data_IF_816502610469
#
_entry.id   IF_816502610469
#
_cell.length_a   1.000
_cell.length_b   1.000
_cell.length_c   1.000
_cell.angle_alpha   90.00
_cell.angle_beta   90.00
_cell.angle_gamma   90.00
#
_symmetry.space_group_name_H-M   'P 1'
#
loop_
_entity.id
_entity.type
_entity.pdbx_description
1 polymer ?
#
# COMPACT_ATOMS: atom_id res chain seq x y z
N UNK A 1 6.63 -7.38 -23.08
CA UNK A 1 7.85 -7.39 -24.18
C UNK A 1 8.60 -6.12 -23.88
N UNK A 2 9.95 -6.96 -23.74
CA UNK A 2 11.23 -5.53 -23.13
C UNK A 2 11.24 -4.28 -24.11
N UNK A 3 10.65 -4.20 -25.25
CA UNK A 3 10.42 -3.05 -25.85
C UNK A 3 8.96 -2.05 -25.88
N UNK A 4 8.50 -2.41 -24.82
CA UNK A 4 7.62 -1.48 -24.19
C UNK A 4 8.02 -0.47 -23.41
N UNK A 5 7.80 0.62 -23.44
CA UNK A 5 7.84 2.50 -23.09
C UNK A 5 7.71 2.43 -21.54
N UNK A 6 6.35 1.29 -20.86
CA UNK A 6 6.62 0.81 -19.82
C UNK A 6 6.90 -0.40 -19.44
N UNK A 7 8.17 -1.16 -19.78
CA UNK A 7 8.66 -2.09 -19.48
C UNK A 7 9.45 -2.18 -18.47
N UNK A 8 10.21 -1.15 -17.82
CA UNK A 8 10.71 -0.51 -16.94
C UNK A 8 9.92 -0.50 -15.82
N UNK A 9 8.25 -0.26 -15.57
CA UNK A 9 7.72 -0.24 -14.29
C UNK A 9 6.57 -0.92 -14.33
N UNK A 10 6.59 -2.08 -15.30
CA UNK A 10 5.93 -3.29 -14.92
C UNK A 10 7.10 -5.22 -15.46
N UNK A 11 7.37 -5.00 -16.49
CA UNK A 11 8.05 -5.71 -16.77
C UNK A 11 9.59 -5.95 -15.94
N UNK A 12 10.26 -4.90 -15.60
CA UNK A 12 11.72 -5.25 -15.28
C UNK A 12 11.54 -4.66 -13.88
N UNK A 13 10.45 -5.19 -13.39
CA UNK A 13 10.66 -4.91 -11.42
C UNK A 13 10.32 -6.22 -10.84
N UNK A 14 10.95 -6.96 -11.83
CA UNK A 14 10.89 -8.77 -11.70
C UNK A 14 9.81 -9.51 -9.97
N UNK A 15 8.93 -8.37 -10.01
CA UNK A 15 7.80 -8.87 -9.28
C UNK A 15 7.04 -10.20 -9.40
N UNK A 16 7.26 -11.37 -8.92
CA UNK A 16 6.52 -12.57 -8.79
C UNK A 16 5.57 -12.75 -8.20
N UNK A 17 4.66 -14.39 -8.44
CA UNK A 17 3.65 -14.68 -7.33
C UNK A 17 4.73 -15.38 -6.73
N UNK A 18 4.57 -15.79 -5.22
CA UNK A 18 4.74 -16.73 -5.05
C UNK A 18 4.59 -17.75 -4.97
N UNK A 19 5.76 -19.10 -5.54
CA UNK A 19 5.29 -20.75 -5.91
C UNK A 19 4.64 -20.70 -5.34
N UNK A 20 4.09 -21.03 -4.38
CA UNK A 20 2.92 -21.69 -3.51
C UNK A 20 1.57 -21.64 -3.81
N UNK A 21 1.43 -19.81 -4.13
CA UNK A 21 0.55 -19.13 -4.80
C UNK A 21 0.13 -19.87 -6.44
N UNK A 22 1.02 -19.73 -6.96
CA UNK A 22 1.52 -20.00 -8.29
C UNK A 22 1.12 -21.33 -8.77
N UNK A 23 2.23 -22.61 -7.63
CA UNK A 23 1.72 -23.85 -8.08
C UNK A 23 0.51 -24.56 -7.87
N UNK A 24 -0.33 -24.15 -6.85
CA UNK A 24 -1.47 -24.46 -5.50
C UNK A 24 -2.29 -23.37 -5.54
N UNK A 25 -2.98 -23.45 -6.15
CA UNK A 25 -4.26 -22.62 -6.33
C UNK A 25 -5.31 -23.00 -5.10
N UNK A 26 -5.33 -23.93 -5.05
CA UNK A 26 -6.23 -23.64 -3.36
C UNK A 26 -5.62 -23.35 -1.88
N UNK A 27 -4.09 -22.57 -2.06
CA UNK A 27 -3.48 -22.33 -0.77
C UNK A 27 -4.09 -20.82 -1.34
N UNK A 28 -3.83 -20.30 -2.74
CA UNK A 28 -4.16 -18.97 -2.71
C UNK A 28 -5.86 -18.61 -2.56
N UNK A 29 -6.73 -19.53 -2.97
CA UNK A 29 -8.10 -19.69 -2.62
C UNK A 29 -8.16 -19.61 -1.03
N UNK A 30 -7.98 -20.34 0.05
CA UNK A 30 -7.83 -20.74 1.53
C UNK A 30 -7.22 -18.93 1.80
N UNK A 31 -5.97 -18.57 1.70
CA UNK A 31 -5.25 -17.12 1.96
C UNK A 31 -6.80 -16.11 1.59
N UNK A 32 -7.48 -16.42 0.16
CA UNK A 32 -8.11 -15.06 -0.27
C UNK A 32 -9.73 -15.47 1.09
N UNK A 33 -10.26 -16.00 1.51
CA UNK A 33 -11.29 -16.57 2.35
C UNK A 33 -10.78 -16.61 3.27
N UNK A 34 -10.05 -16.61 4.05
CA UNK A 34 -9.64 -16.25 5.53
C UNK A 34 -9.40 -14.29 5.56
N UNK A 35 -8.47 -14.00 4.16
CA UNK A 35 -8.17 -12.57 4.72
C UNK A 35 -9.28 -11.53 3.84
N UNK A 36 -10.70 -12.03 4.10
CA UNK A 36 -11.94 -11.55 3.98
C UNK A 36 -12.01 -10.92 2.29
N UNK A 37 -11.54 -11.87 1.12
CA UNK A 37 -12.00 -11.56 -0.23
C UNK A 37 -13.53 -11.14 -0.05
N UNK A 38 -13.92 -10.17 -0.98
CA UNK A 38 -15.12 -9.94 -1.36
C UNK A 38 -15.04 -9.43 -2.54
N UNK A 39 -15.98 -10.02 -3.55
CA UNK A 39 -16.23 -9.39 -4.79
C UNK A 39 -15.78 -8.06 -5.35
N UNK A 40 -15.99 -7.04 -4.47
CA UNK A 40 -15.85 -5.43 -5.21
C UNK A 40 -14.50 -5.41 -4.38
N UNK A 41 -13.42 -6.06 -4.36
CA UNK A 41 -12.11 -5.80 -3.86
C UNK A 41 -10.82 -6.43 -4.70
N UNK A 42 -9.97 -5.63 -4.77
CA UNK A 42 -9.00 -6.61 -5.65
C UNK A 42 -8.04 -6.43 -4.77
N UNK A 43 -7.13 -7.44 -5.30
CA UNK A 43 -5.69 -7.83 -4.74
C UNK A 43 -5.05 -6.77 -5.24
N UNK A 44 -4.18 -6.30 -3.52
CA UNK A 44 -3.15 -4.96 -4.12
C UNK A 44 -1.98 -5.98 -3.16
N UNK A 45 -0.50 -4.66 -3.41
CA UNK A 45 0.44 -5.35 -2.79
C UNK A 45 0.45 -4.10 -1.86
N UNK A 46 1.04 -4.43 -0.62
CA UNK A 46 1.43 -3.78 0.59
C UNK A 46 2.49 -2.65 0.12
N UNK A 47 3.74 -3.27 -0.29
CA UNK A 47 5.14 -3.05 -0.26
C UNK A 47 4.95 -2.78 -2.00
N UNK A 48 4.75 -1.63 -2.96
CA UNK A 48 4.08 -2.05 -4.46
C UNK A 48 5.65 -2.45 -5.00
N UNK A 49 7.25 -2.68 -4.25
CA UNK A 49 8.25 -3.12 -5.04
C UNK A 49 8.29 -4.86 -4.52
N UNK A 50 7.50 -5.05 -3.57
CA UNK A 50 7.48 -6.38 -3.73
C UNK A 50 6.66 -7.37 -4.22
N UNK A 51 6.96 -8.66 -3.90
CA UNK A 51 6.07 -10.12 -4.36
C UNK A 51 4.58 -9.86 -4.64
N UNK A 52 3.74 -10.85 -5.15
CA UNK A 52 2.38 -11.33 -4.65
C UNK A 52 2.57 -12.52 -3.68
N UNK A 53 2.20 -12.11 -2.26
CA UNK A 53 2.58 -13.30 -1.48
C UNK A 53 1.85 -12.99 0.06
N UNK A 54 1.35 -13.58 0.11
CA UNK A 54 0.27 -13.80 2.07
C UNK A 54 0.86 -12.22 2.88
N UNK A 55 2.19 -12.11 2.84
CA UNK A 55 2.92 -11.00 3.85
C UNK A 55 2.84 -9.63 2.93
N UNK A 56 2.38 -9.72 1.90
CA UNK A 56 3.05 -8.15 0.83
C UNK A 56 1.27 -8.35 0.46
N UNK A 57 0.54 -8.90 0.18
CA UNK A 57 -0.89 -9.01 0.02
C UNK A 57 -2.30 -8.35 0.95
N UNK A 58 -2.66 -7.64 0.23
CA UNK A 58 -4.14 -6.98 0.86
C UNK A 58 -5.31 -6.89 -0.02
N UNK A 59 -6.73 -7.35 0.13
CA UNK A 59 -7.87 -7.02 -0.54
C UNK A 59 -8.13 -5.33 0.18
N UNK A 60 -8.01 -4.82 -1.55
CA UNK A 60 -8.39 -3.21 -1.47
C UNK A 60 -9.35 -2.73 -2.27
N UNK A 61 -10.68 -2.14 -1.93
CA UNK A 61 -11.16 -1.28 -3.30
C UNK A 61 -9.82 -0.42 -4.10
N UNK A 62 -10.83 -0.51 -5.08
CA UNK A 62 -10.47 0.38 -6.11
C UNK A 62 -9.99 1.69 -5.78
N UNK A 63 -10.55 2.25 -4.72
CA UNK A 63 -10.32 3.97 -4.36
C UNK A 63 -8.96 3.88 -3.60
N UNK A 64 -8.67 2.54 -2.68
CA UNK A 64 -7.24 2.47 -1.72
C UNK A 64 -6.18 1.83 -3.02
N UNK A 65 -6.56 0.86 -3.68
CA UNK A 65 -5.27 0.66 -4.70
C UNK A 65 -5.03 2.05 -5.45
N UNK A 66 -5.88 3.02 -5.72
CA UNK A 66 -5.43 4.30 -6.30
C UNK A 66 -4.58 4.73 -5.57
N UNK A 67 -4.64 4.76 -4.31
CA UNK A 67 -4.06 5.89 -2.93
C UNK A 67 -2.71 5.00 -2.73
N UNK A 68 -2.25 3.68 -3.48
CA UNK A 68 -0.93 3.23 -3.19
C UNK A 68 -0.38 3.25 -4.58
N UNK A 69 -0.92 3.82 -5.13
CA UNK A 69 -0.07 4.24 -6.69
C UNK A 69 1.43 4.80 -6.15
N UNK A 70 2.49 4.66 -7.29
CA UNK A 70 3.37 5.36 -6.85
C UNK A 70 3.66 7.26 -6.70
N UNK A 71 2.40 7.54 -7.84
CA UNK A 71 2.48 9.46 -7.96
C UNK A 71 1.80 9.42 -6.83
N UNK A 72 1.37 8.55 -5.65
CA UNK A 72 0.26 9.04 -4.44
C UNK A 72 1.47 9.58 -3.33
N UNK A 73 2.11 10.67 -2.80
CA UNK A 73 3.08 11.32 -2.05
C UNK A 73 2.61 10.59 -0.69
N UNK A 74 1.64 10.06 0.06
CA UNK A 74 1.05 9.61 0.95
C UNK A 74 -0.05 8.31 0.92
N UNK A 75 0.52 7.07 1.39
CA UNK A 75 -0.59 6.28 1.36
C UNK A 75 -1.24 5.83 3.27
N UNK A 76 -2.13 4.56 2.83
CA UNK A 76 -2.52 4.95 4.50
C UNK A 76 -1.48 4.37 5.47
N UNK A 77 -0.71 3.34 5.30
CA UNK A 77 0.42 3.10 6.09
C UNK A 77 1.46 4.13 6.52
N UNK A 78 1.50 5.20 5.54
CA UNK A 78 2.53 6.19 5.97
C UNK A 78 1.33 7.24 6.97
N UNK A 79 0.31 7.36 6.70
CA UNK A 79 -0.57 8.42 8.37
C UNK A 79 -1.03 7.48 8.67
N UNK A 80 -0.91 6.28 9.49
CA UNK A 80 -0.81 5.32 10.14
C UNK A 80 0.74 5.56 10.77
N UNK A 81 1.66 5.58 10.59
CA UNK A 81 3.23 6.06 10.86
C UNK A 81 3.04 7.42 11.25
N UNK A 82 2.66 8.30 10.30
CA UNK A 82 2.60 9.68 10.93
C UNK A 82 1.92 9.50 12.33
N UNK A 83 0.82 8.99 12.67
CA UNK A 83 -0.34 9.38 13.59
C UNK A 83 0.58 8.63 14.69
N UNK A 84 1.24 7.83 14.73
CA UNK A 84 2.29 6.97 15.69
C UNK A 84 3.47 7.44 16.07
N UNK A 85 4.47 8.64 14.89
CA UNK A 85 5.61 9.03 15.30
C UNK A 85 5.12 10.11 16.16
N UNK A 86 4.13 10.53 15.69
CA UNK A 86 3.24 12.11 16.66
C UNK A 86 2.83 11.52 17.95
N UNK A 87 2.40 10.36 18.08
CA UNK A 87 1.85 9.79 19.67
C UNK A 87 2.92 9.87 20.40
N UNK A 88 4.02 8.97 19.92
CA UNK A 88 5.15 8.63 20.65
C UNK A 88 6.50 9.97 20.95
N UNK A 89 5.30 11.26 20.45
CA UNK A 89 6.51 12.57 20.65
C UNK A 89 8.20 12.34 19.76
N UNK A 90 8.22 11.60 18.93
CA UNK A 90 9.47 10.92 18.38
C UNK A 90 9.86 12.71 17.44
N UNK A 91 8.79 12.43 16.86
CA UNK A 91 8.37 13.99 15.55
C UNK A 91 7.07 15.06 15.91
N UNK A 92 7.78 16.24 15.83
CA UNK A 92 7.02 17.56 16.11
C UNK A 92 5.76 17.44 14.46
N UNK A 93 5.00 18.58 14.25
CA UNK A 93 4.20 18.30 13.04
C UNK A 93 5.37 18.91 11.68
N UNK A 94 6.34 19.76 11.84
CA UNK A 94 6.58 20.42 11.33
C UNK A 94 7.49 19.52 10.49
N UNK A 95 8.44 18.81 11.64
CA UNK A 95 9.77 17.84 11.18
C UNK A 95 8.47 16.22 10.59
N UNK A 96 7.98 16.28 10.78
CA UNK A 96 6.63 14.87 9.94
C UNK A 96 6.05 15.61 8.55
N UNK A 97 6.08 17.07 8.49
CA UNK A 97 5.54 17.78 6.68
C UNK A 97 7.12 17.88 5.99
N UNK A 98 8.24 17.98 6.84
CA UNK A 98 9.26 18.01 6.10
C UNK A 98 9.92 16.44 5.16
N UNK A 99 9.38 15.31 6.47
CA UNK A 99 10.15 14.30 6.06
C UNK A 99 8.91 13.39 4.86
N UNK A 100 7.62 13.87 4.96
CA UNK A 100 7.41 13.06 4.23
C UNK A 100 6.73 13.88 2.55
N UNK A 101 7.13 15.87 2.80
CA UNK A 101 7.04 16.66 1.66
C UNK A 101 5.73 16.70 1.26
N UNK A 102 4.46 17.15 2.58
CA UNK A 102 3.60 17.13 2.48
C UNK A 102 3.19 18.91 3.25
N UNK A 103 2.02 19.54 2.89
CA UNK A 103 1.88 20.62 3.66
C UNK A 103 1.47 19.99 5.19
N UNK A 104 1.45 21.29 6.10
CA UNK A 104 1.26 21.17 7.41
C UNK A 104 -0.78 21.13 7.30
N UNK A 105 -1.34 21.59 6.59
CA UNK A 105 -2.45 20.76 6.37
C UNK A 105 -2.60 19.69 6.40
N UNK A 106 -2.24 19.14 5.73
CA UNK A 106 -2.11 17.30 4.94
C UNK A 106 -1.94 17.00 6.70
N UNK A 107 -0.76 16.82 7.29
CA UNK A 107 -0.25 16.47 8.38
C UNK A 107 -1.90 16.95 9.44
N UNK A 108 -2.02 18.00 9.69
CA UNK A 108 -3.62 18.29 10.65
C UNK A 108 -4.26 17.22 9.96
N UNK A 109 -4.81 17.04 8.42
CA UNK A 109 -5.73 16.20 8.52
C UNK A 109 -5.68 14.93 8.85
N UNK A 110 -4.29 14.52 8.63
CA UNK A 110 -3.86 12.91 8.96
C UNK A 110 -3.82 12.58 10.62
N UNK A 111 -3.53 13.72 11.32
CA UNK A 111 -4.04 14.05 13.14
C UNK A 111 -5.17 13.53 13.55
N UNK A 112 -6.42 14.73 12.61
CA UNK A 112 -7.93 14.97 13.08
C UNK A 112 -8.60 13.56 12.53
N UNK A 113 -8.21 13.10 11.92
CA UNK A 113 -8.63 11.40 10.84
C UNK A 113 -9.63 12.23 10.26
N UNK A 114 -9.22 13.21 9.42
CA UNK A 114 -10.03 13.82 7.82
C UNK A 114 -9.03 13.33 6.69
N UNK A 115 -10.41 12.32 6.31
CA UNK A 115 -10.07 11.94 4.99
C UNK A 115 -9.00 10.49 4.82
N UNK A 116 -8.26 10.30 5.60
CA UNK A 116 -7.50 8.98 6.45
C UNK A 116 -8.36 8.16 7.24
N UNK A 117 -9.33 7.91 7.51
CA UNK A 117 -9.67 6.66 8.18
C UNK A 117 -9.99 5.07 7.69
N UNK A 118 -9.89 4.11 8.13
CA UNK A 118 -9.86 2.73 7.78
C UNK A 118 -11.38 2.54 7.44
#
# INVERSE_FOLDING_TARGET
>A
NPNDTSYKNYGGRNIKVCKQWENIYIVFKIWAEIHGYRKNLTIDRIDNDGNYEPSNCKWSTKKEQNRNQTKTKLTMDKAIKIRKLYNEKIFTKEQLSITYKVSHRTIYSILNNRGWIE
#
